data_IF_150474535923
#
_entry.id   IF_150474535923
#
_cell.length_a   1.000
_cell.length_b   1.000
_cell.length_c   1.000
_cell.angle_alpha   90.00
_cell.angle_beta   90.00
_cell.angle_gamma   90.00
#
_symmetry.space_group_name_H-M   'P 1'
#
loop_
_entity.id
_entity.type
_entity.pdbx_description
1 polymer ?
#
# COMPACT_ATOMS: atom_id res chain seq x y z
N UNK A 1 -23.35 -7.41 -15.93
CA UNK A 1 -23.35 -5.33 -14.75
C UNK A 1 -23.78 -4.42 -15.77
N UNK A 2 -24.67 -3.65 -15.69
CA UNK A 2 -25.19 -3.06 -16.92
C UNK A 2 -24.94 -1.42 -16.56
N UNK A 3 -23.87 -1.19 -15.08
CA UNK A 3 -23.61 0.04 -14.84
C UNK A 3 -21.68 0.04 -14.27
N UNK A 4 -20.83 0.71 -15.22
CA UNK A 4 -19.44 0.52 -15.02
C UNK A 4 -19.07 1.11 -13.41
N UNK A 5 -19.40 1.95 -13.01
CA UNK A 5 -19.53 2.50 -12.27
C UNK A 5 -19.98 1.81 -10.85
N UNK A 6 -20.77 1.57 -11.02
CA UNK A 6 -21.21 0.53 -9.38
C UNK A 6 -20.04 -1.15 -9.37
N UNK A 7 -19.78 -1.30 -10.79
CA UNK A 7 -18.57 -2.67 -10.44
C UNK A 7 -17.04 -1.80 -10.19
N UNK A 8 -17.00 -0.69 -10.60
CA UNK A 8 -15.56 -0.21 -9.73
C UNK A 8 -15.67 0.26 -8.53
N UNK A 9 -16.99 0.86 -8.06
CA UNK A 9 -17.06 0.93 -6.67
C UNK A 9 -17.09 -0.17 -5.82
N UNK A 10 -17.93 -1.59 -6.29
CA UNK A 10 -17.72 -2.57 -5.64
C UNK A 10 -15.87 -3.44 -5.75
N UNK A 11 -15.41 -3.17 -6.66
CA UNK A 11 -14.14 -3.96 -6.42
C UNK A 11 -13.12 -2.99 -5.89
N UNK A 12 -13.41 -1.22 -5.48
CA UNK A 12 -12.60 -0.58 -4.88
C UNK A 12 -13.56 -1.57 -3.40
N UNK A 13 -14.42 -1.48 -2.93
CA UNK A 13 -14.71 -1.79 -1.82
C UNK A 13 -14.05 -2.96 -1.37
N UNK A 14 -13.83 -4.21 -2.60
CA UNK A 14 -13.51 -5.54 -1.58
C UNK A 14 -11.68 -5.41 -1.77
N UNK A 15 -11.40 -4.74 -2.60
CA UNK A 15 -10.02 -4.50 -2.65
C UNK A 15 -9.28 -3.63 -0.95
N UNK A 16 -10.04 -2.84 -0.42
CA UNK A 16 -9.65 -2.09 0.89
C UNK A 16 -10.46 -2.83 1.71
N UNK A 17 -11.50 -4.22 1.88
CA UNK A 17 -11.64 -5.22 2.80
C UNK A 17 -10.91 -5.65 2.89
N UNK A 18 -10.30 -6.61 1.40
CA UNK A 18 -8.97 -7.26 1.31
C UNK A 18 -7.67 -6.56 2.24
N UNK A 19 -7.53 -5.46 1.55
CA UNK A 19 -6.52 -4.92 2.35
C UNK A 19 -6.87 -4.61 4.04
N UNK A 20 -7.62 -4.60 4.27
CA UNK A 20 -7.92 -4.60 6.12
C UNK A 20 -8.06 -5.88 6.29
N UNK A 21 -7.88 -6.94 5.73
CA UNK A 21 -7.97 -8.80 6.45
C UNK A 21 -6.39 -8.69 6.54
N UNK A 22 -6.12 -8.54 5.31
CA UNK A 22 -4.61 -8.90 4.98
C UNK A 22 -3.69 -8.31 5.76
N UNK A 23 -3.66 -6.97 6.64
CA UNK A 23 -3.25 -6.22 7.88
C UNK A 23 -3.42 -6.81 8.76
N UNK A 24 -4.06 -7.67 9.41
CA UNK A 24 -4.22 -8.14 10.64
C UNK A 24 -3.04 -9.30 10.29
N UNK A 25 -2.48 -10.27 9.74
CA UNK A 25 -1.51 -11.07 9.48
C UNK A 25 -0.34 -10.29 8.81
N UNK A 26 -0.04 -9.07 8.68
CA UNK A 26 0.85 -8.32 8.06
C UNK A 26 2.29 -8.85 9.08
N UNK A 27 3.50 -8.70 8.68
CA UNK A 27 4.37 -9.00 10.31
C UNK A 27 4.93 -7.67 10.97
N UNK A 28 4.56 -7.45 11.94
CA UNK A 28 5.23 -6.50 12.26
C UNK A 28 6.26 -7.08 13.36
N UNK A 29 7.71 -6.67 13.16
CA UNK A 29 8.19 -7.13 14.45
C UNK A 29 9.08 -5.63 15.14
N UNK A 30 8.57 -5.70 16.41
CA UNK A 30 8.79 -4.42 16.93
C UNK A 30 8.63 -3.41 16.78
N UNK A 31 7.87 -2.94 15.99
CA UNK A 31 7.55 -1.44 15.13
C UNK A 31 9.08 -1.28 14.43
N UNK A 32 9.63 -2.33 14.48
CA UNK A 32 11.24 -1.50 13.45
C UNK A 32 11.24 -2.39 12.26
N UNK A 33 10.33 -3.47 11.97
CA UNK A 33 10.45 -4.10 10.82
C UNK A 33 8.58 -4.20 10.21
N UNK A 34 8.23 -3.59 9.41
CA UNK A 34 7.21 -3.80 8.87
C UNK A 34 7.03 -4.47 7.72
N UNK A 35 6.51 -5.49 7.10
CA UNK A 35 6.13 -6.57 6.34
C UNK A 35 4.55 -6.40 5.30
N UNK A 36 4.46 -5.68 5.02
CA UNK A 36 2.90 -5.05 4.29
C UNK A 36 2.14 -5.92 3.63
N UNK A 37 1.50 -6.77 3.95
CA UNK A 37 0.59 -7.68 3.14
C UNK A 37 -0.54 -7.05 2.27
N UNK A 38 -0.36 -6.21 2.69
CA UNK A 38 -2.18 -4.64 2.46
C UNK A 38 -1.91 -4.29 1.16
N UNK A 39 -0.65 -4.08 0.79
CA UNK A 39 -0.37 -3.42 -0.46
C UNK A 39 -0.91 -4.36 -1.75
N UNK A 40 -0.97 -5.75 -1.56
CA UNK A 40 -1.07 -6.47 -2.57
C UNK A 40 -2.59 -6.28 -2.74
N UNK A 41 -3.85 -6.19 -2.55
CA UNK A 41 -4.42 -6.17 -2.97
C UNK A 41 -5.55 -4.58 -3.27
N UNK A 42 -4.37 -3.74 -2.97
CA UNK A 42 -4.54 -2.18 -3.22
C UNK A 42 -3.83 -2.04 -4.61
N UNK A 43 -2.38 -2.85 -4.91
CA UNK A 43 -2.03 -2.62 -6.09
C UNK A 43 -2.76 -3.53 -7.14
N UNK A 44 -3.48 -4.33 -6.87
CA UNK A 44 -4.28 -5.26 -7.78
C UNK A 44 -4.99 -4.04 -8.34
N UNK A 45 -5.95 -3.48 -7.14
CA UNK A 45 -7.08 -2.23 -7.72
C UNK A 45 -6.12 -1.14 -8.63
N UNK A 46 -5.30 -0.91 -8.51
CA UNK A 46 -4.38 0.04 -9.15
C UNK A 46 -3.98 0.09 -10.97
N UNK A 47 -3.34 -1.32 -10.46
CA UNK A 47 -3.25 -1.41 -11.88
C UNK A 47 -4.56 -2.03 -12.74
N UNK A 48 -5.36 -2.27 -12.49
CA UNK A 48 -6.48 -3.00 -12.93
C UNK A 48 -7.53 -1.43 -13.16
N UNK A 49 -7.70 -0.71 -12.32
CA UNK A 49 -8.31 0.78 -12.81
C UNK A 49 -7.66 1.79 -12.53
N UNK A 50 -6.46 2.09 -12.08
CA UNK A 50 -5.63 3.16 -12.49
C UNK A 50 -5.58 4.02 -11.13
N UNK A 51 -4.80 5.48 -10.94
CA UNK A 51 -4.89 5.99 -10.19
C UNK A 51 -5.64 6.27 -9.08
N UNK A 52 -6.73 7.19 -9.84
CA UNK A 52 -8.26 7.53 -9.18
C UNK A 52 -8.77 6.24 -8.15
N UNK A 53 -9.54 5.24 -8.64
CA UNK A 53 -9.63 3.86 -8.41
C UNK A 53 -8.49 3.39 -6.68
N UNK A 54 -7.28 3.40 -7.12
CA UNK A 54 -6.05 2.95 -6.04
C UNK A 54 -6.17 3.87 -5.08
N UNK A 55 -5.84 5.45 -5.59
CA UNK A 55 -6.33 6.18 -4.09
C UNK A 55 -7.49 6.14 -3.31
N UNK A 56 -8.25 5.58 -3.98
CA UNK A 56 -9.45 5.47 -2.96
C UNK A 56 -9.70 4.57 -2.14
N UNK A 57 -9.44 3.61 -2.63
CA UNK A 57 -9.14 2.13 -2.42
C UNK A 57 -8.16 1.77 -0.91
N UNK A 58 -7.32 2.95 -1.52
CA UNK A 58 -6.41 3.76 -0.04
C UNK A 58 -6.91 4.28 0.71
N UNK A 59 -7.48 5.19 0.32
CA UNK A 59 -8.25 6.34 1.61
C UNK A 59 -9.11 4.97 2.52
N UNK A 60 -10.07 4.29 1.81
CA UNK A 60 -10.71 3.53 2.39
C UNK A 60 -10.18 2.75 3.71
N UNK A 61 -9.58 2.10 2.77
CA UNK A 61 -8.34 1.05 3.85
C UNK A 61 -7.89 2.00 5.18
N UNK A 62 -7.26 3.18 4.55
CA UNK A 62 -6.63 3.61 5.57
C UNK A 62 -7.50 4.64 6.61
N UNK A 63 -8.48 4.24 6.51
CA UNK A 63 -9.73 5.04 7.36
C UNK A 63 -10.64 4.14 7.99
N UNK A 64 -10.47 2.64 7.18
CA UNK A 64 -10.91 1.66 7.95
C UNK A 64 -9.79 1.35 9.19
N UNK A 65 -8.37 1.25 9.54
CA UNK A 65 -7.48 1.34 10.38
C UNK A 65 -7.87 2.36 11.16
N UNK A 66 -8.11 3.05 11.60
CA UNK A 66 -8.75 4.11 12.15
C UNK A 66 -9.75 4.10 12.77
N UNK A 67 -10.78 3.60 12.81
CA UNK A 67 -12.03 3.57 12.78
C UNK A 67 -11.71 2.18 13.63
N UNK A 68 -11.55 0.76 12.91
CA UNK A 68 -11.43 -0.07 13.63
C UNK A 68 -9.83 -0.43 15.19
N UNK A 69 -9.74 0.72 15.24
CA UNK A 69 -8.62 0.79 16.06
C UNK A 69 -7.49 0.32 16.04
N UNK A 70 -7.21 -0.31 15.11
CA UNK A 70 -5.64 -0.59 14.06
C UNK A 70 -4.49 0.36 13.84
N UNK A 71 -4.90 1.61 13.26
CA UNK A 71 -4.31 2.75 13.90
C UNK A 71 -3.61 3.20 14.94
N UNK A 72 -1.91 3.29 14.89
CA UNK A 72 -1.22 3.78 15.99
C UNK A 72 -1.39 5.31 15.77
N UNK A 73 -2.20 5.82 16.50
CA UNK A 73 -2.39 7.12 16.49
C UNK A 73 -1.52 7.78 17.59
N UNK A 74 -1.08 8.79 17.43
CA UNK A 74 0.36 9.81 18.05
C UNK A 74 -0.32 10.95 18.13
N UNK A 75 -0.39 11.42 17.18
CA UNK A 75 -1.23 12.82 16.36
C UNK A 75 -2.37 12.58 16.05
N UNK A 76 -2.93 13.92 15.89
CA UNK A 76 -4.12 13.77 14.66
C UNK A 76 -2.85 14.29 13.45
N UNK A 77 -2.37 14.90 13.01
CA UNK A 77 -1.16 15.19 11.97
C UNK A 77 -0.47 14.15 11.63
N UNK A 78 0.10 13.27 12.51
CA UNK A 78 0.93 11.86 12.31
C UNK A 78 -0.36 11.03 11.90
N UNK A 79 -1.54 11.13 12.43
CA UNK A 79 -2.67 10.08 11.79
C UNK A 79 -3.08 10.34 10.31
N UNK A 80 -3.50 11.60 10.22
CA UNK A 80 -3.33 11.95 8.89
C UNK A 80 -2.26 11.46 8.04
N UNK A 81 -0.98 11.53 7.81
CA UNK A 81 -0.28 11.19 7.20
C UNK A 81 0.30 9.62 7.26
N UNK A 82 0.13 9.02 7.51
CA UNK A 82 0.31 7.65 7.88
C UNK A 82 -0.52 6.59 7.77
N UNK A 83 -2.45 7.49 8.35
CA UNK A 83 -2.97 6.44 7.47
C UNK A 83 -3.94 6.91 6.63
N UNK A 84 -3.84 8.10 6.05
CA UNK A 84 -4.52 8.80 4.99
C UNK A 84 -3.76 8.93 3.82
N UNK A 85 -2.71 9.76 3.67
CA UNK A 85 -2.10 10.41 2.97
C UNK A 85 -0.83 9.11 2.38
N UNK A 86 -0.59 8.07 3.15
CA UNK A 86 0.74 7.11 2.67
C UNK A 86 -0.53 6.23 2.35
N UNK A 87 -1.53 5.56 2.65
CA UNK A 87 -2.57 4.60 2.07
C UNK A 87 -2.86 4.85 0.79
N UNK A 88 -3.36 5.93 0.36
CA UNK A 88 -4.00 7.21 -0.65
C UNK A 88 -2.92 7.17 -1.74
N UNK A 89 -1.28 7.24 -1.70
CA UNK A 89 -0.31 7.32 -2.38
C UNK A 89 0.07 6.00 -2.94
N UNK A 90 -0.14 4.96 -2.36
CA UNK A 90 -0.06 3.61 -2.90
C UNK A 90 -1.21 3.79 -4.43
N UNK A 91 -1.70 4.16 -4.87
CA UNK A 91 -2.61 4.06 -5.59
C UNK A 91 -1.89 4.96 -7.10
N UNK A 92 -0.73 5.67 -6.55
CA UNK A 92 0.34 6.20 -7.46
C UNK A 92 0.84 4.99 -8.56
N UNK A 93 0.66 3.47 -8.04
CA UNK A 93 1.43 2.57 -8.74
C UNK A 93 0.40 2.38 -10.21
N UNK A 94 -0.94 2.92 -10.05
CA UNK A 94 -1.67 3.05 -11.22
C UNK A 94 -1.46 3.91 -12.29
N UNK A 95 -0.44 4.52 -12.15
CA UNK A 95 0.54 5.21 -13.45
C UNK A 95 1.26 4.49 -14.47
N UNK A 96 1.75 2.85 -13.75
CA UNK A 96 2.09 1.91 -14.78
C UNK A 96 1.21 1.21 -15.39
N UNK A 97 -0.21 1.47 -15.19
CA UNK A 97 -1.65 0.70 -15.51
C UNK A 97 -1.55 0.59 -16.93
N UNK A 98 -1.24 -0.30 -18.10
CA UNK A 98 -1.66 -1.38 -18.91
C UNK A 98 -2.81 -1.65 -19.52
N UNK A 99 -3.48 -1.82 -20.42
CA UNK A 99 -4.56 -2.54 -20.93
C UNK A 99 -4.43 -3.84 -20.89
N UNK A 100 -3.15 -4.54 -20.66
CA UNK A 100 -2.80 -5.99 -19.62
C UNK A 100 -1.79 -5.19 -18.96
N UNK A 101 -1.50 -5.60 -18.02
CA UNK A 101 -0.69 -5.35 -16.41
C UNK A 101 -0.45 -6.39 -15.73
N UNK A 102 -0.68 -7.60 -16.63
CA UNK A 102 -0.58 -9.06 -16.32
C UNK A 102 1.31 -9.55 -16.42
N UNK A 103 1.98 -8.70 -17.16
CA UNK A 103 3.46 -8.58 -17.66
C UNK A 103 4.40 -8.51 -16.26
N UNK A 104 4.78 -9.20 -16.26
CA UNK A 104 6.13 -9.38 -14.22
C UNK A 104 6.79 -7.95 -14.90
N UNK A 105 7.40 -7.17 -15.87
CA UNK A 105 7.95 -6.08 -15.59
C UNK A 105 6.91 -4.82 -15.54
N UNK A 106 5.88 -4.81 -15.84
CA UNK A 106 4.75 -4.05 -14.91
C UNK A 106 4.35 -4.19 -13.79
N UNK A 107 3.82 -5.37 -13.60
CA UNK A 107 3.65 -5.73 -11.96
C UNK A 107 5.05 -5.19 -11.35
N UNK A 108 6.18 -5.77 -11.30
CA UNK A 108 7.37 -5.11 -10.49
C UNK A 108 7.62 -2.97 -10.44
N UNK A 109 7.18 -2.83 -11.63
CA UNK A 109 7.20 -1.66 -11.92
C UNK A 109 6.14 -0.81 -10.84
N UNK A 110 5.08 -1.22 -10.65
CA UNK A 110 4.19 -0.27 -10.31
C UNK A 110 3.81 -1.07 -8.78
N UNK A 111 4.28 -2.03 -8.60
CA UNK A 111 4.81 -2.47 -7.09
C UNK A 111 5.78 -1.38 -6.18
N UNK A 112 7.14 -1.36 -7.04
CA UNK A 112 8.00 -0.78 -6.49
C UNK A 112 7.59 0.69 -6.54
N UNK A 113 6.70 1.17 -7.98
CA UNK A 113 6.48 2.73 -7.14
C UNK A 113 5.44 2.92 -6.31
N UNK A 114 4.99 2.35 -6.13
CA UNK A 114 3.49 2.52 -5.43
C UNK A 114 3.72 2.28 -4.19
N UNK A 115 5.04 1.51 -3.65
CA UNK A 115 5.32 0.91 -2.08
C UNK A 115 6.44 2.17 -1.70
N UNK A 116 7.21 2.34 -2.76
CA UNK A 116 8.52 3.41 -2.78
C UNK A 116 7.44 4.80 -2.18
N UNK A 117 6.64 5.26 -2.84
CA UNK A 117 5.62 6.49 -2.34
C UNK A 117 4.84 6.48 -1.01
N UNK A 118 4.57 5.32 -1.13
CA UNK A 118 3.82 5.00 0.49
C UNK A 118 4.94 5.14 1.78
N UNK A 119 6.00 4.78 1.15
CA UNK A 119 7.11 4.47 2.62
C UNK A 119 7.87 5.95 2.51
N UNK A 120 7.93 6.51 1.51
CA UNK A 120 8.22 7.74 1.76
C UNK A 120 7.83 8.76 2.57
N UNK A 121 6.14 8.43 2.68
CA UNK A 121 5.63 9.27 3.51
C UNK A 121 5.92 8.50 5.21
N UNK A 122 5.44 7.35 5.46
CA UNK A 122 6.20 6.64 6.50
C UNK A 122 7.66 7.16 7.05
N UNK A 123 8.86 6.99 6.17
CA UNK A 123 9.75 8.05 6.03
C UNK A 123 10.03 9.43 7.29
N UNK A 124 9.30 10.19 6.58
CA UNK A 124 8.78 11.07 6.49
C UNK A 124 8.03 11.65 8.06
N UNK A 125 7.09 10.50 8.35
CA UNK A 125 6.60 10.69 10.25
C UNK A 125 7.50 10.07 10.97
N UNK A 126 8.40 9.31 10.04
CA UNK A 126 9.37 8.55 11.38
C UNK A 126 10.37 9.44 11.74
N UNK A 127 10.84 10.22 10.65
CA UNK A 127 11.93 11.50 11.11
C UNK A 127 11.16 12.29 12.26
N UNK A 128 9.58 12.55 12.09
CA UNK A 128 8.79 14.04 12.68
C UNK A 128 8.34 13.24 14.02
N UNK A 129 7.72 11.70 14.15
CA UNK A 129 7.17 11.20 15.52
C UNK A 129 7.64 10.50 15.84
N UNK A 130 8.78 9.42 15.15
CA UNK A 130 9.25 8.58 15.91
C UNK A 130 10.66 8.35 16.27
N UNK A 131 11.44 9.52 16.11
CA UNK A 131 12.60 9.72 16.52
C UNK A 131 12.92 9.32 18.08
N UNK A 132 11.95 9.25 18.93
CA UNK A 132 12.21 8.95 20.21
C UNK A 132 12.56 7.71 20.40
N UNK A 133 12.09 6.69 19.43
CA UNK A 133 12.23 5.37 18.99
C UNK A 133 13.36 5.12 18.42
N UNK A 134 14.21 5.73 18.33
CA UNK A 134 15.91 5.74 17.28
C UNK A 134 16.56 4.87 18.09
N UNK A 135 17.42 3.86 18.01
CA UNK A 135 18.46 3.46 18.42
C UNK A 135 19.43 3.81 19.42
N UNK A 136 20.19 3.71 20.30
CA UNK A 136 21.08 4.13 21.01
C UNK A 136 22.58 4.64 20.29
N UNK A 137 22.62 5.90 20.29
CA UNK A 137 23.65 6.96 19.37
C UNK A 137 22.93 6.80 17.83
N UNK A 138 21.67 6.55 17.45
CA UNK A 138 20.92 7.07 15.94
C UNK A 138 19.99 8.21 16.22
N UNK A 139 20.64 9.44 15.22
CA UNK A 139 19.39 10.42 14.87
C UNK A 139 17.68 9.62 13.90
N UNK A 140 17.37 10.45 14.46
CA UNK A 140 15.58 10.41 13.48
C UNK A 140 16.08 10.09 12.16
N UNK A 141 16.69 11.05 11.77
CA UNK A 141 16.39 10.20 10.14
C UNK A 141 17.17 8.96 9.77
N UNK A 142 18.32 9.01 10.45
CA UNK A 142 19.33 7.70 9.99
C UNK A 142 18.10 6.40 10.20
N UNK A 143 17.57 6.27 11.53
CA UNK A 143 16.76 5.72 12.12
C UNK A 143 15.46 5.22 11.38
N UNK A 144 14.42 6.34 10.79
CA UNK A 144 13.44 6.32 10.01
C UNK A 144 13.87 5.83 8.74
N UNK A 145 14.83 6.08 8.06
CA UNK A 145 15.58 5.55 6.61
C UNK A 145 15.69 4.35 6.51
N UNK A 146 16.56 3.37 7.69
CA UNK A 146 16.52 2.21 7.27
C UNK A 146 15.19 1.56 8.07
N UNK A 147 14.55 1.81 8.87
CA UNK A 147 13.25 1.11 9.53
C UNK A 147 12.35 1.24 8.07
N UNK A 148 11.76 2.46 7.62
CA UNK A 148 11.42 2.64 6.63
C UNK A 148 11.49 1.65 5.11
N UNK A 149 12.99 2.21 5.23
CA UNK A 149 13.73 1.33 3.84
C UNK A 149 13.57 0.17 3.56
N UNK A 150 13.96 -0.57 4.88
CA UNK A 150 13.92 -1.95 4.66
C UNK A 150 12.73 -2.42 4.67
N UNK A 151 11.91 -2.23 5.13
CA UNK A 151 10.60 -2.48 5.28
C UNK A 151 9.55 -2.15 3.88
N UNK A 152 9.74 -0.88 3.57
CA UNK A 152 9.26 -0.90 1.94
C UNK A 152 10.01 -1.58 1.12
N UNK A 153 11.16 -1.82 1.27
CA UNK A 153 11.64 -2.80 -0.13
C UNK A 153 11.36 -4.41 0.26
N UNK A 154 10.92 -5.10 1.47
CA UNK A 154 10.57 -6.14 1.87
C UNK A 154 9.19 -6.21 1.49
N UNK A 155 8.19 -5.36 1.38
CA UNK A 155 7.46 -5.42 1.24
C UNK A 155 6.80 -5.13 -0.53
N UNK A 156 7.46 -4.50 -0.94
CA UNK A 156 7.62 -4.01 -2.50
C UNK A 156 7.93 -5.25 -2.93
N UNK A 157 8.67 -5.98 -2.84
CA UNK A 157 9.79 -7.32 -3.25
C UNK A 157 8.54 -8.60 -3.31
N UNK A 158 7.56 -8.62 -2.19
CA UNK A 158 7.12 -9.73 -1.27
C UNK A 158 5.74 -9.35 -2.69
N UNK A 159 5.24 -7.89 -2.39
CA UNK A 159 3.81 -7.58 -3.58
C UNK A 159 4.45 -8.23 -4.64
N UNK A 160 5.23 -7.44 -5.07
CA UNK A 160 5.42 -8.06 -6.68
C UNK A 160 5.63 -9.69 -7.06
N UNK A 161 6.23 -10.19 -6.20
CA UNK A 161 6.03 -11.69 -5.83
C UNK A 161 4.88 -12.60 -5.69
N UNK A 162 4.25 -11.85 -5.32
CA UNK A 162 2.63 -12.32 -5.18
C UNK A 162 1.72 -12.13 -6.02
N UNK A 163 2.00 -10.62 -6.99
CA UNK A 163 1.57 -10.46 -8.07
C UNK A 163 1.77 -11.27 -9.26
N UNK A 164 3.00 -11.55 -9.66
CA UNK A 164 3.45 -12.15 -10.75
C UNK A 164 2.88 -13.68 -10.10
N UNK A 165 2.89 -14.58 -9.20
CA UNK A 165 1.96 -15.64 -9.18
C UNK A 165 0.43 -15.43 -9.50
N UNK A 166 -0.50 -14.07 -8.73
CA UNK A 166 -1.61 -14.24 -9.21
C UNK A 166 -1.83 -13.71 -10.87
N UNK A 167 -0.82 -13.09 -11.52
CA UNK A 167 -1.05 -12.97 -13.01
C UNK A 167 -0.50 -14.46 -13.96
N UNK A 168 0.10 -15.44 -13.24
CA UNK A 168 0.37 -16.40 -13.76
C UNK A 168 -1.27 -17.51 -13.68
N UNK A 169 -1.43 -17.31 -12.80
CA UNK A 169 -3.11 -18.02 -12.47
C UNK A 169 -4.10 -17.22 -12.68
N UNK A 170 -3.69 -15.85 -12.65
CA UNK A 170 -5.28 -15.31 -12.99
C UNK A 170 -5.17 -14.17 -13.85
N UNK A 171 -4.45 -14.26 -14.86
CA UNK A 171 -3.74 -12.71 -15.41
C UNK A 171 -5.66 -11.85 -15.97
N UNK A 172 -6.46 -12.31 -16.00
CA UNK A 172 -7.80 -11.38 -16.40
C UNK A 172 -7.92 -10.22 -15.25
N UNK A 173 -7.31 -10.73 -13.99
CA UNK A 173 -7.76 -9.80 -12.77
C UNK A 173 -6.67 -8.17 -12.94
N UNK A 174 -5.78 -8.15 -13.82
CA UNK A 174 -5.02 -7.03 -14.50
C UNK A 174 -5.36 -6.72 -15.60
N UNK A 175 -6.83 -6.62 -16.40
CA UNK A 175 -7.62 -6.87 -17.47
C UNK A 175 -8.83 -5.97 -16.73
N UNK A 176 -8.90 -4.88 -17.22
CA UNK A 176 -10.25 -3.93 -16.88
C UNK A 176 -10.83 -3.87 -18.34
N UNK A 177 -11.96 -5.04 -18.12
CA UNK A 177 -13.12 -4.83 -19.40
C UNK A 177 -13.41 -3.40 -19.52
N UNK A 178 -13.67 -2.94 -20.81
CA UNK A 178 -14.17 -1.57 -21.40
C UNK A 178 -15.30 -1.29 -20.44
#
# INVERSE_FOLDING_TARGET
MSDSKVLELTETAIAAALALVLSFISINYAQVFYLELAVIPLLVLALRRGVFWGMTGGLVFGLLLIVLGQATILTPVQALLEYIVAPISLGFAGIIRKKDSSQTRTIFAAAFLGVLIKYFWHFVAGVIFWGKYAWKGWGAIPYSFVVNGMSGLATATLAALALVIISKSAAQIFQAKK
#
